data_IF_171469806865
#
_entry.id   IF_171469806865
#
_cell.length_a   1.000
_cell.length_b   1.000
_cell.length_c   1.000
_cell.angle_alpha   90.00
_cell.angle_beta   90.00
_cell.angle_gamma   90.00
#
_symmetry.space_group_name_H-M   'P 1'
#
loop_
_entity.id
_entity.type
_entity.pdbx_description
1 polymer ?
#
# COMPACT_ATOMS: atom_id res chain seq x y z
N UNK A 1 16.20 10.76 -28.95
CA UNK A 1 16.34 12.17 -27.93
C UNK A 1 14.56 12.81 -27.89
N UNK A 2 14.62 13.37 -26.79
CA UNK A 2 13.30 13.64 -26.76
C UNK A 2 13.17 15.46 -26.69
N UNK A 3 12.27 16.13 -27.27
CA UNK A 3 12.51 17.44 -27.66
C UNK A 3 11.62 18.09 -26.45
N UNK A 4 12.06 19.30 -26.24
CA UNK A 4 11.20 20.23 -25.10
C UNK A 4 9.94 20.08 -25.54
N UNK A 5 9.35 19.84 -24.07
CA UNK A 5 8.00 19.57 -24.08
C UNK A 5 7.18 20.45 -23.12
N UNK A 6 5.78 20.96 -23.62
CA UNK A 6 5.50 22.21 -23.06
C UNK A 6 4.68 21.89 -21.59
N UNK A 7 5.62 22.74 -20.24
CA UNK A 7 4.56 22.55 -19.49
C UNK A 7 2.83 22.43 -18.61
N UNK A 8 2.53 23.06 -19.41
CA UNK A 8 1.63 23.46 -18.90
C UNK A 8 0.56 22.45 -19.39
N UNK A 9 0.41 21.71 -20.35
CA UNK A 9 -0.18 20.39 -20.47
C UNK A 9 -0.04 19.17 -19.17
N UNK A 10 1.34 19.25 -19.03
CA UNK A 10 1.88 17.73 -18.61
C UNK A 10 1.36 18.21 -16.62
N UNK A 11 1.63 19.69 -16.40
CA UNK A 11 1.12 20.19 -14.85
C UNK A 11 -0.57 20.15 -14.99
N UNK A 12 -1.48 20.36 -15.63
CA UNK A 12 -2.85 20.33 -15.69
C UNK A 12 -3.34 18.47 -15.85
N UNK A 13 -2.65 17.96 -16.74
CA UNK A 13 -2.85 16.44 -16.93
C UNK A 13 -2.80 15.51 -15.47
N UNK A 14 -1.26 15.92 -15.07
CA UNK A 14 -0.68 15.24 -13.72
C UNK A 14 -1.87 15.61 -12.26
N UNK A 15 -1.93 17.03 -12.31
CA UNK A 15 -2.69 17.83 -11.19
C UNK A 15 -4.29 17.15 -11.31
N UNK A 16 -4.92 16.72 -12.56
CA UNK A 16 -6.53 16.11 -12.70
C UNK A 16 -6.38 15.02 -12.34
N UNK A 17 -5.05 14.01 -12.59
CA UNK A 17 -4.58 13.13 -11.85
C UNK A 17 -4.97 12.67 -9.98
N UNK A 18 -4.18 13.52 -9.70
CA UNK A 18 -4.39 13.38 -8.09
C UNK A 18 -5.58 13.97 -8.11
N UNK A 19 -6.24 14.93 -8.60
CA UNK A 19 -7.49 15.09 -7.67
C UNK A 19 -8.77 14.18 -8.00
N UNK A 20 -8.81 13.17 -9.27
CA UNK A 20 -9.29 11.69 -9.18
C UNK A 20 -8.74 10.89 -8.18
N UNK A 21 -7.63 10.89 -7.71
CA UNK A 21 -6.63 10.08 -6.25
C UNK A 21 -7.51 10.90 -5.04
N UNK A 22 -7.22 11.73 -5.07
CA UNK A 22 -7.90 12.33 -3.39
C UNK A 22 -9.65 12.07 -3.56
N UNK A 23 -10.19 12.61 -4.94
CA UNK A 23 -11.89 12.19 -4.92
C UNK A 23 -12.34 10.79 -4.62
N UNK A 24 -11.25 10.16 -5.20
CA UNK A 24 -11.60 8.30 -4.84
C UNK A 24 -11.44 8.21 -3.63
N UNK A 25 -10.42 8.43 -2.87
CA UNK A 25 -10.47 8.50 -1.45
C UNK A 25 -11.19 8.82 -0.20
N UNK A 26 -11.87 10.04 -0.97
CA UNK A 26 -13.02 10.59 -0.28
C UNK A 26 -14.22 10.23 -0.39
N UNK A 27 -14.35 9.67 -1.74
CA UNK A 27 -15.48 8.75 -1.69
C UNK A 27 -15.71 6.97 -0.67
N UNK A 28 -14.33 6.77 -1.07
CA UNK A 28 -14.31 5.31 -0.41
C UNK A 28 -14.46 5.41 1.61
N UNK A 29 -14.27 7.08 1.81
CA UNK A 29 -14.13 7.24 3.38
C UNK A 29 -15.47 7.41 3.64
N UNK A 30 -16.16 8.39 2.94
CA UNK A 30 -17.20 8.63 2.87
C UNK A 30 -18.43 7.67 2.54
N UNK A 31 -18.52 6.55 2.01
CA UNK A 31 -19.17 5.44 1.24
C UNK A 31 -19.10 4.10 2.70
N UNK A 32 -17.95 3.96 3.32
CA UNK A 32 -17.96 3.28 4.46
C UNK A 32 -18.31 4.09 5.74
N UNK A 33 -18.28 5.38 6.03
CA UNK A 33 -18.66 5.94 7.13
C UNK A 33 -20.22 5.71 7.02
N UNK A 34 -21.23 5.87 6.09
CA UNK A 34 -22.11 6.01 5.72
C UNK A 34 -22.65 4.46 5.99
N UNK A 35 -22.19 3.33 5.78
CA UNK A 35 -22.20 1.79 6.21
C UNK A 35 -21.75 1.55 7.80
N UNK A 36 -21.23 2.45 8.14
CA UNK A 36 -20.84 2.23 9.63
C UNK A 36 -20.02 1.26 9.55
N UNK A 37 -18.92 0.87 8.41
CA UNK A 37 -17.61 -0.28 8.33
C UNK A 37 -16.46 0.23 8.23
N UNK A 38 -16.31 1.25 9.09
CA UNK A 38 -14.98 2.26 9.13
C UNK A 38 -13.95 1.53 9.59
N UNK A 39 -12.66 0.91 9.12
CA UNK A 39 -11.65 -0.10 9.39
C UNK A 39 -10.37 0.65 9.35
N UNK A 40 -9.56 0.15 9.78
CA UNK A 40 -7.95 0.81 9.61
C UNK A 40 -7.35 0.90 8.45
N UNK A 41 -7.79 0.13 7.72
CA UNK A 41 -7.69 0.34 5.76
C UNK A 41 -8.17 1.74 5.63
N UNK A 42 -9.17 2.38 5.97
CA UNK A 42 -9.96 3.42 5.56
C UNK A 42 -8.91 4.76 6.14
N UNK A 43 -8.47 4.26 7.55
CA UNK A 43 -7.52 5.78 7.60
C UNK A 43 -5.84 5.24 7.51
N UNK A 44 -5.80 4.64 6.81
CA UNK A 44 -4.42 4.29 6.03
C UNK A 44 -4.92 4.97 4.92
N UNK A 45 -6.18 5.09 4.03
CA UNK A 45 -6.07 5.43 2.97
C UNK A 45 -6.23 6.99 2.62
N UNK A 46 -6.38 7.71 4.37
CA UNK A 46 -6.37 9.13 4.17
C UNK A 46 -5.14 9.91 4.10
N UNK A 47 -3.64 9.32 4.78
CA UNK A 47 -2.61 9.35 4.77
C UNK A 47 -2.50 9.67 2.76
N UNK A 48 -2.38 8.95 2.12
CA UNK A 48 -1.86 9.13 0.62
C UNK A 48 -2.80 10.42 0.09
N UNK A 49 -4.09 10.21 0.07
CA UNK A 49 -4.84 11.44 0.01
C UNK A 49 -4.47 12.99 0.21
N UNK A 50 -3.76 13.06 1.72
CA UNK A 50 -3.14 14.48 2.04
C UNK A 50 -2.02 14.85 1.57
N UNK A 51 -1.16 13.39 1.40
CA UNK A 51 0.50 14.24 0.74
C UNK A 51 -0.14 14.06 -0.76
N UNK A 52 -0.85 13.25 -1.42
CA UNK A 52 -1.37 14.30 -3.24
C UNK A 52 -1.72 15.25 -2.99
N UNK A 53 -2.41 15.69 -2.11
CA UNK A 53 -2.30 17.58 -1.81
C UNK A 53 -1.03 18.27 -1.70
N UNK A 54 -0.40 17.40 -1.05
CA UNK A 54 1.28 18.40 -1.17
C UNK A 54 1.94 18.12 -2.30
N UNK A 55 1.97 16.91 -3.12
CA UNK A 55 2.31 16.83 -4.29
C UNK A 55 1.97 17.70 -4.95
N UNK A 56 0.51 18.20 -5.28
CA UNK A 56 0.05 19.08 -5.94
C UNK A 56 1.35 20.24 -6.56
N UNK A 57 1.07 20.81 -4.76
CA UNK A 57 1.56 21.98 -4.21
C UNK A 57 3.27 21.75 -4.95
N UNK A 58 3.70 20.91 -4.78
CA UNK A 58 5.14 20.98 -4.58
C UNK A 58 5.21 20.53 -6.24
N UNK A 59 4.42 20.20 -7.32
CA UNK A 59 4.44 20.41 -8.71
C UNK A 59 4.43 21.85 -8.85
N UNK A 60 3.37 23.02 -8.83
CA UNK A 60 3.26 23.61 -9.03
C UNK A 60 3.88 24.83 -8.63
N UNK A 61 4.39 24.65 -7.33
CA UNK A 61 5.82 25.36 -6.87
C UNK A 61 7.02 24.75 -7.54
N UNK A 62 7.51 24.11 -7.96
CA UNK A 62 8.71 23.65 -8.29
C UNK A 62 8.91 24.34 -9.79
N UNK A 63 7.70 23.88 -10.73
CA UNK A 63 7.92 24.52 -11.95
C UNK A 63 7.25 25.76 -12.74
N UNK A 64 7.57 26.36 -11.50
CA UNK A 64 7.14 28.16 -11.53
C UNK A 64 8.48 28.69 -12.15
N UNK A 65 8.21 29.51 -13.40
CA UNK A 65 9.67 30.60 -14.14
C UNK A 65 10.17 31.35 -12.75
N UNK A 66 11.25 31.07 -12.29
CA UNK A 66 12.26 31.82 -11.04
C UNK A 66 13.27 32.02 -12.02
N UNK A 67 13.85 33.15 -11.31
CA UNK A 67 15.23 33.86 -11.68
C UNK A 67 16.16 32.99 -11.26
N UNK A 68 17.56 33.15 -12.05
CA UNK A 68 18.15 31.72 -11.59
C UNK A 68 19.36 32.49 -10.25
N UNK A 69 18.65 32.97 -8.93
CA UNK A 69 19.09 33.22 -7.94
C UNK A 69 19.43 32.42 -7.36
N UNK A 70 20.64 32.18 -6.39
CA UNK A 70 21.00 30.76 -5.40
C UNK A 70 20.06 30.25 -4.65
N UNK A 71 18.99 31.64 -4.27
CA UNK A 71 17.72 30.63 -2.71
C UNK A 71 17.07 30.11 -4.05
N UNK A 72 16.59 30.11 -5.28
CA UNK A 72 15.59 29.48 -5.89
C UNK A 72 16.21 27.66 -6.48
N UNK A 73 17.56 28.06 -6.08
CA UNK A 73 18.26 26.86 -6.83
C UNK A 73 18.13 25.58 -5.13
N UNK A 74 18.51 26.36 -4.24
CA UNK A 74 18.00 25.48 -3.19
C UNK A 74 16.94 25.21 -2.51
N UNK A 75 15.56 26.34 -3.03
CA UNK A 75 14.20 25.50 -2.97
C UNK A 75 14.02 24.27 -3.81
N UNK A 76 14.43 24.59 -5.22
CA UNK A 76 14.18 23.50 -6.04
C UNK A 76 14.85 22.44 -5.68
N UNK A 77 15.60 22.35 -5.04
CA UNK A 77 16.93 21.29 -4.39
C UNK A 77 15.51 20.47 -2.93
N UNK A 78 14.92 21.70 -1.86
CA UNK A 78 14.47 21.03 -0.89
C UNK A 78 12.42 20.93 -1.79
N UNK A 79 12.03 21.24 -2.78
CA UNK A 79 11.22 20.60 -3.38
C UNK A 79 11.16 18.87 -4.03
N UNK A 80 12.43 19.02 -4.38
CA UNK A 80 12.45 17.56 -5.24
C UNK A 80 12.73 16.72 -3.93
N UNK A 81 13.73 16.83 -3.07
CA UNK A 81 13.27 16.23 -1.40
C UNK A 81 12.04 15.92 -0.83
N UNK A 82 11.31 17.14 -1.07
CA UNK A 82 9.59 16.96 -0.53
C UNK A 82 8.87 15.59 -1.69
N UNK A 83 9.27 15.92 -3.11
CA UNK A 83 8.79 15.29 -3.75
C UNK A 83 9.04 13.52 -3.37
N UNK A 84 10.18 13.46 -3.49
CA UNK A 84 10.77 11.96 -3.37
C UNK A 84 10.13 11.06 -1.91
N UNK A 85 9.39 12.36 -0.94
CA UNK A 85 9.38 11.99 0.72
C UNK A 85 8.14 11.98 0.23
N UNK A 86 7.49 12.65 -0.76
CA UNK A 86 5.53 12.36 -0.74
C UNK A 86 5.54 10.86 -1.76
N UNK A 87 6.53 10.84 -2.65
CA UNK A 87 6.22 9.80 -3.39
C UNK A 87 6.28 8.35 -2.61
N UNK A 88 7.12 8.56 -1.70
CA UNK A 88 7.45 7.51 -0.81
C UNK A 88 6.51 6.64 0.23
N UNK A 89 6.02 7.97 0.82
CA UNK A 89 4.81 8.30 1.59
C UNK A 89 3.53 7.79 1.35
N UNK A 90 3.30 8.35 -0.41
CA UNK A 90 1.82 7.74 -0.88
C UNK A 90 2.14 5.84 -1.34
N UNK A 91 3.32 5.65 -1.60
CA UNK A 91 3.61 4.03 -2.18
C UNK A 91 2.91 3.45 -1.03
N UNK A 92 3.83 3.38 0.10
CA UNK A 92 3.85 2.91 1.40
C UNK A 92 2.74 2.24 1.74
N UNK A 93 2.05 3.92 2.33
CA UNK A 93 0.42 3.56 2.86
C UNK A 93 -0.28 3.19 2.14
N UNK A 94 -0.37 3.37 0.65
CA UNK A 94 -1.21 2.63 -0.45
C UNK A 94 -0.82 1.36 -0.33
N UNK A 95 0.00 0.52 -0.15
CA UNK A 95 0.70 -0.85 -0.11
C UNK A 95 0.00 -1.07 1.49
N UNK A 96 -0.18 -0.65 2.51
CA UNK A 96 -0.75 -1.12 3.73
C UNK A 96 -1.74 -0.61 4.14
N UNK A 97 -2.82 0.48 3.03
CA UNK A 97 -4.05 -0.18 2.86
C UNK A 97 -4.55 -1.51 2.17
N UNK A 98 -3.99 -1.51 1.18
CA UNK A 98 -4.30 -2.55 0.51
C UNK A 98 -3.92 -4.24 1.15
N UNK A 99 -2.82 -4.16 2.05
CA UNK A 99 -2.64 -5.43 3.22
C UNK A 99 -3.85 -5.39 4.00
N UNK A 100 -4.19 -4.10 4.45
CA UNK A 100 -5.30 -4.10 5.53
C UNK A 100 -5.91 -4.56 5.01
N UNK A 101 -7.17 -4.24 3.59
CA UNK A 101 -8.12 -4.91 3.33
C UNK A 101 -8.06 -6.34 3.38
N UNK A 102 -6.47 -6.53 2.74
CA UNK A 102 -6.45 -8.27 2.31
C UNK A 102 -6.75 -8.95 4.21
N UNK A 103 -5.80 -8.26 4.98
CA UNK A 103 -6.18 -8.88 6.20
C UNK A 103 -7.90 -9.07 6.82
N UNK A 104 -8.68 -8.22 6.34
CA UNK A 104 -9.97 -7.55 6.19
C UNK A 104 -10.94 -8.64 5.78
N UNK A 105 -9.92 -9.31 4.57
CA UNK A 105 -11.14 -10.17 3.52
C UNK A 105 -10.74 -11.76 4.24
N UNK A 106 -9.82 -11.81 5.36
CA UNK A 106 -9.16 -12.84 5.93
C UNK A 106 -9.71 -13.74 7.01
N UNK A 107 -11.03 -14.42 6.97
CA UNK A 107 -10.88 -15.20 8.30
C UNK A 107 -10.29 -15.27 9.34
N UNK A 108 -10.73 -14.99 10.32
CA UNK A 108 -10.00 -14.37 12.10
C UNK A 108 -9.79 -15.95 12.35
N UNK A 109 -10.16 -16.95 11.74
CA UNK A 109 -9.91 -18.34 12.30
C UNK A 109 -8.54 -18.79 11.64
N UNK A 110 -8.20 -18.31 10.87
CA UNK A 110 -7.18 -18.70 9.91
C UNK A 110 -5.52 -18.13 10.52
N UNK A 111 -5.01 -19.80 10.55
CA UNK A 111 -3.31 -19.13 10.53
C UNK A 111 -2.65 -17.78 9.30
N UNK A 112 -3.27 -18.19 8.56
CA UNK A 112 -3.10 -16.96 7.24
C UNK A 112 -3.57 -15.39 7.58
N UNK A 113 -4.24 -15.12 7.97
CA UNK A 113 -4.42 -13.90 8.69
C UNK A 113 -3.42 -13.25 9.84
N UNK A 114 -2.70 -14.30 10.36
CA UNK A 114 -1.62 -13.74 11.38
C UNK A 114 -0.02 -13.46 10.54
N UNK A 115 -0.15 -14.23 9.48
CA UNK A 115 1.19 -14.03 8.60
C UNK A 115 0.88 -12.51 7.89
N UNK A 116 -0.59 -12.51 7.30
CA UNK A 116 -1.06 -11.14 6.63
C UNK A 116 -0.84 -9.89 7.55
N UNK A 117 -0.97 -9.86 8.71
CA UNK A 117 -0.88 -8.98 9.83
C UNK A 117 0.59 -8.92 9.77
N UNK A 118 1.78 -9.77 10.02
CA UNK A 118 2.64 -9.29 10.37
C UNK A 118 3.76 -8.96 8.94
N UNK A 119 3.34 -9.25 7.99
CA UNK A 119 3.56 -8.85 6.38
C UNK A 119 3.12 -7.25 6.55
N UNK A 120 2.39 -6.66 7.00
CA UNK A 120 1.93 -5.47 7.36
C UNK A 120 2.47 -4.47 8.19
N UNK A 121 2.68 -5.46 9.31
CA UNK A 121 4.13 -4.64 10.40
C UNK A 121 5.65 -4.96 9.62
N UNK A 122 5.72 -5.59 9.15
CA UNK A 122 7.65 -5.29 8.21
C UNK A 122 7.07 -4.34 7.50
N UNK A 123 6.51 -4.37 6.13
CA UNK A 123 6.01 -3.12 5.73
C UNK A 123 6.13 -1.96 5.87
N UNK A 124 5.47 -1.72 7.30
CA UNK A 124 5.14 -0.67 8.07
C UNK A 124 6.87 -0.17 8.95
N UNK A 125 7.49 -0.94 8.94
CA UNK A 125 8.67 -0.99 9.31
C UNK A 125 9.97 -0.48 8.65
N UNK A 126 10.07 -1.18 7.50
CA UNK A 126 10.51 -1.05 6.06
C UNK A 126 10.16 -0.13 5.77
N UNK A 127 8.92 0.80 5.29
CA UNK A 127 9.07 1.87 5.05
C UNK A 127 9.40 3.45 5.77
N UNK A 128 9.39 2.89 7.37
CA UNK A 128 10.07 4.16 8.52
C UNK A 128 11.98 4.15 8.23
N UNK A 129 12.37 2.34 8.19
CA UNK A 129 13.67 2.29 7.48
C UNK A 129 14.45 3.52 6.82
N UNK A 130 13.25 3.10 5.20
CA UNK A 130 13.54 3.76 4.18
C UNK A 130 13.76 5.10 4.34
N UNK A 131 12.37 5.82 4.90
CA UNK A 131 12.45 7.22 5.09
C UNK A 131 13.49 7.48 6.00
N UNK A 132 14.09 7.12 7.21
CA UNK A 132 15.18 7.46 7.93
C UNK A 132 16.56 7.06 7.52
N UNK A 133 16.59 6.28 6.35
CA UNK A 133 17.86 6.34 5.41
C UNK A 133 17.98 7.24 4.16
N UNK A 134 16.67 7.80 4.03
CA UNK A 134 16.57 9.25 2.80
C UNK A 134 16.94 10.43 4.13
N UNK A 135 16.50 10.61 5.10
CA UNK A 135 16.43 11.59 5.43
C UNK A 135 17.84 11.56 6.22
N UNK A 136 18.54 10.91 7.00
CA UNK A 136 20.01 11.01 7.36
C UNK A 136 20.92 11.34 6.72
N UNK A 137 20.65 10.90 5.21
CA UNK A 137 21.60 11.28 3.59
C UNK A 137 21.25 12.09 3.32
N UNK A 138 20.19 13.19 3.31
CA UNK A 138 19.63 14.46 2.81
C UNK A 138 20.66 15.29 3.65
N UNK A 139 20.83 15.06 4.95
CA UNK A 139 21.81 15.77 5.69
C UNK A 139 23.26 15.69 5.60
N UNK A 140 23.97 14.33 5.32
CA UNK A 140 24.69 14.05 5.22
C UNK A 140 25.97 14.32 4.22
N UNK A 141 25.48 13.83 3.37
CA UNK A 141 26.14 13.78 1.72
C UNK A 141 24.84 14.04 0.81
N UNK A 142 25.60 14.88 -0.33
CA UNK A 142 24.21 15.34 -1.38
C UNK A 142 24.96 14.02 -2.59
N UNK A 143 25.89 12.88 -2.39
CA UNK A 143 26.04 12.08 -3.59
C UNK A 143 25.13 10.86 -2.96
N UNK A 144 23.88 10.54 -2.88
CA UNK A 144 22.35 9.97 -2.73
C UNK A 144 22.27 9.28 -3.90
N UNK A 145 22.57 10.20 -5.14
CA UNK A 145 21.36 10.28 -6.21
C UNK A 145 21.56 8.23 -7.29
N UNK A 146 22.68 7.94 -7.05
CA UNK A 146 23.12 7.12 -7.64
C UNK A 146 22.75 5.49 -7.10
N UNK A 147 23.67 5.16 -6.24
CA UNK A 147 23.24 3.92 -5.22
C UNK A 147 22.06 3.40 -4.87
N UNK A 148 21.76 4.56 -4.73
CA UNK A 148 20.35 4.26 -3.43
C UNK A 148 18.66 3.72 -4.43
N UNK A 149 19.03 3.84 -6.22
CA UNK A 149 17.90 3.83 -7.03
C UNK A 149 17.52 2.48 -6.74
N UNK A 150 18.53 2.10 -6.88
CA UNK A 150 18.55 0.08 -7.18
C UNK A 150 17.48 -0.83 -5.91
N UNK A 151 18.42 -0.30 -4.40
CA UNK A 151 17.78 -0.72 -3.26
C UNK A 151 16.29 -0.49 -3.10
N UNK A 152 16.00 0.83 -3.07
CA UNK A 152 15.04 0.90 -3.04
C UNK A 152 13.25 0.60 -4.01
N UNK A 153 14.09 0.30 -5.38
CA UNK A 153 13.11 -0.49 -6.37
C UNK A 153 13.31 -1.89 -5.87
N UNK A 154 14.43 -2.62 -5.53
CA UNK A 154 14.11 -3.78 -4.99
C UNK A 154 13.19 -4.34 -3.96
N UNK A 155 13.37 -3.55 -3.04
CA UNK A 155 12.30 -3.40 -1.70
C UNK A 155 11.23 -2.91 -1.91
N UNK A 156 10.67 -1.89 -3.47
CA UNK A 156 9.41 -2.03 -3.46
C UNK A 156 8.87 -3.09 -4.60
N UNK A 157 9.84 -3.27 -5.15
CA UNK A 157 9.03 -4.98 -6.16
C UNK A 157 8.63 -5.63 -4.88
N UNK A 158 9.98 -6.32 -4.12
CA UNK A 158 9.47 -7.51 -3.33
C UNK A 158 8.08 -6.94 -2.64
N UNK A 159 7.84 -5.75 -2.35
CA UNK A 159 6.85 -5.49 -1.74
C UNK A 159 5.30 -5.75 -2.56
N UNK A 160 5.45 -5.35 -3.51
CA UNK A 160 4.72 -6.02 -4.41
C UNK A 160 4.72 -6.88 -4.91
N UNK A 161 5.49 -8.17 -5.01
CA UNK A 161 5.30 -9.39 -5.48
C UNK A 161 4.69 -9.87 -4.23
N UNK A 162 4.81 -9.52 -2.80
CA UNK A 162 3.98 -10.00 -1.75
C UNK A 162 2.97 -10.12 -1.89
N UNK A 163 2.51 -8.64 -2.36
CA UNK A 163 0.89 -8.20 -2.28
C UNK A 163 0.19 -8.65 -3.72
N UNK A 164 0.68 -9.26 -4.49
CA UNK A 164 0.90 -9.83 -5.15
C UNK A 164 0.20 -11.72 -5.26
N UNK A 165 1.08 -11.80 -4.44
CA UNK A 165 1.59 -13.45 -4.56
C UNK A 165 0.84 -14.02 -3.65
N UNK A 166 0.07 -12.84 -2.47
CA UNK A 166 -1.14 -13.70 -1.33
C UNK A 166 -2.72 -13.75 -1.61
N UNK A 167 -3.06 -12.94 -2.70
CA UNK A 167 -4.49 -12.87 -3.24
C UNK A 167 -4.49 -14.24 -4.39
N UNK A 168 -3.62 -14.11 -4.63
CA UNK A 168 -3.23 -15.16 -6.04
C UNK A 168 -3.44 -16.44 -5.63
N UNK A 169 -1.83 -16.75 -4.31
CA UNK A 169 -2.14 -17.79 -3.70
C UNK A 169 -3.20 -18.54 -3.06
N UNK A 170 -3.93 -17.28 -2.63
CA UNK A 170 -5.47 -17.73 -1.59
C UNK A 170 -6.81 -17.94 -3.22
N UNK A 171 -6.47 -17.61 -4.46
CA UNK A 171 -7.60 -17.88 -5.10
C UNK A 171 -7.19 -19.30 -5.87
N UNK A 172 -6.10 -19.80 -5.94
CA UNK A 172 -6.06 -21.24 -6.13
C UNK A 172 -6.16 -22.66 -4.81
N UNK A 173 -5.48 -21.93 -4.01
CA UNK A 173 -5.71 -23.41 -3.04
C UNK A 173 -7.18 -23.09 -1.71
N UNK A 174 -8.17 -22.06 -1.86
CA UNK A 174 -8.89 -21.92 -1.09
C UNK A 174 -10.37 -21.62 -1.53
N UNK A 175 -11.48 -22.98 -1.48
CA UNK A 175 -12.16 -22.82 -1.89
C UNK A 175 -13.08 -21.64 -1.73
N UNK A 176 -13.23 -20.47 -2.27
CA UNK A 176 -14.17 -19.47 -1.24
C UNK A 176 -15.52 -19.17 -2.30
N UNK A 177 -16.13 -18.86 -1.24
CA UNK A 177 -18.06 -18.10 -1.78
C UNK A 177 -17.71 -17.05 -2.63
N UNK A 178 -18.45 -17.70 -3.42
CA UNK A 178 -18.41 -16.78 -4.83
C UNK A 178 -18.29 -14.77 -5.00
N UNK A 179 -19.26 -14.49 -3.57
CA UNK A 179 -18.88 -13.43 -3.24
C UNK A 179 -17.47 -12.34 -2.43
N UNK A 180 -16.64 -13.63 -1.42
CA UNK A 180 -15.40 -13.37 -1.32
C UNK A 180 -14.60 -13.64 -2.17
N UNK A 181 -14.48 -14.75 -3.36
CA UNK A 181 -13.88 -15.20 -4.60
C UNK A 181 -13.69 -13.63 -5.16
N UNK A 182 -14.95 -12.88 -5.53
CA UNK A 182 -14.94 -11.42 -6.38
C UNK A 182 -14.25 -10.18 -5.88
N UNK A 183 -14.16 -10.11 -4.56
CA UNK A 183 -13.36 -9.51 -3.57
C UNK A 183 -12.32 -9.83 -3.61
N UNK A 184 -11.32 -10.97 -3.68
CA UNK A 184 -10.02 -11.21 -3.60
C UNK A 184 -9.39 -10.94 -4.91
N UNK A 185 -10.62 -11.64 -6.47
CA UNK A 185 -10.12 -10.86 -7.42
C UNK A 185 -9.67 -9.49 -7.58
N UNK A 186 -10.91 -8.68 -7.11
CA UNK A 186 -10.44 -6.92 -7.07
C UNK A 186 -8.98 -6.79 -6.29
N UNK A 187 -8.80 -6.81 -5.32
CA UNK A 187 -7.51 -7.01 -5.11
C UNK A 187 -6.53 -7.53 -5.57
N UNK A 188 -6.74 -8.64 -6.30
CA UNK A 188 -5.57 -9.23 -7.01
C UNK A 188 -5.04 -8.29 -8.09
N UNK A 189 -6.55 -7.99 -8.38
CA UNK A 189 -6.30 -6.96 -9.77
C UNK A 189 -6.03 -5.83 -9.49
N UNK A 190 -5.57 -5.09 -8.25
CA UNK A 190 -5.19 -3.88 -7.76
C UNK A 190 -3.62 -3.94 -7.56
N UNK A 191 -3.19 -5.26 -7.20
CA UNK A 191 -1.86 -5.58 -7.27
C UNK A 191 -1.29 -5.68 -8.07
N UNK A 192 -2.10 -5.90 -9.34
CA UNK A 192 -1.03 -6.01 -10.83
C UNK A 192 -1.21 -4.55 -11.06
N UNK A 193 -2.04 -3.94 -11.14
CA UNK A 193 -2.07 -2.44 -11.71
C UNK A 193 -0.63 -1.98 -10.83
N UNK A 194 -0.75 -1.93 -9.69
CA UNK A 194 0.20 -1.42 -8.79
C UNK A 194 1.31 -1.86 -9.66
N UNK A 195 1.66 -2.96 -9.39
CA UNK A 195 3.36 -3.76 -9.84
C UNK A 195 3.30 -3.61 -11.80
N UNK A 196 2.39 -3.16 -12.39
CA UNK A 196 2.82 -3.05 -13.79
C UNK A 196 3.17 -1.51 -13.46
N UNK A 197 2.65 -0.67 -13.10
CA UNK A 197 2.70 0.71 -12.67
C UNK A 197 3.88 0.87 -12.29
N UNK A 198 5.04 -0.11 -11.37
CA UNK A 198 5.88 0.09 -10.70
C UNK A 198 7.37 -0.46 -11.86
N UNK A 199 7.04 -1.45 -12.49
CA UNK A 199 7.60 -2.16 -13.53
C UNK A 199 7.91 -1.08 -14.92
N UNK A 200 6.43 -0.39 -15.48
CA UNK A 200 6.50 0.65 -16.43
C UNK A 200 7.84 1.80 -15.91
N UNK A 201 7.11 2.32 -14.17
CA UNK A 201 8.57 3.51 -14.06
C UNK A 201 9.65 2.88 -14.08
N UNK A 202 9.75 1.69 -13.55
CA UNK A 202 11.12 1.54 -13.24
C UNK A 202 12.31 1.59 -15.30
N UNK A 203 11.33 0.95 -16.04
CA UNK A 203 11.37 0.93 -17.32
C UNK A 203 12.18 2.28 -17.59
N UNK A 204 10.98 3.29 -17.47
CA UNK A 204 11.56 4.53 -17.67
C UNK A 204 12.42 5.46 -16.62
N UNK A 205 12.55 4.77 -15.59
CA UNK A 205 13.47 5.67 -14.47
C UNK A 205 14.80 4.98 -15.15
N UNK A 206 15.21 3.71 -15.72
CA UNK A 206 16.44 3.16 -15.66
C UNK A 206 16.48 2.50 -16.81
N UNK A 207 15.75 2.73 -17.97
CA UNK A 207 15.76 2.90 -19.74
C UNK A 207 16.73 3.93 -19.75
N UNK A 208 17.72 4.01 -20.78
CA UNK A 208 18.58 4.43 -21.25
C UNK A 208 18.00 5.62 -22.44
N UNK A 209 16.38 5.22 -22.75
CA UNK A 209 15.55 5.91 -23.49
C UNK A 209 15.08 7.49 -23.48
N UNK A 210 15.44 7.96 -22.14
CA UNK A 210 14.95 9.17 -21.86
C UNK A 210 16.63 10.13 -21.77
N UNK A 211 16.88 10.22 -23.13
CA UNK A 211 17.84 11.49 -23.70
C UNK A 211 17.27 12.50 -24.15
N UNK A 212 17.82 13.74 -23.83
CA UNK A 212 17.54 15.02 -24.37
C UNK A 212 16.68 16.11 -23.15
N UNK A 213 16.55 17.18 -23.55
CA UNK A 213 16.65 18.89 -22.91
C UNK A 213 14.80 17.84 -22.27
N UNK A 214 13.82 17.36 -22.94
CA UNK A 214 12.70 17.03 -22.78
C UNK A 214 12.64 15.77 -21.20
N UNK A 215 14.03 14.89 -21.10
CA UNK A 215 14.07 13.86 -20.28
C UNK A 215 13.99 14.51 -18.89
N UNK A 216 14.24 15.35 -18.56
CA UNK A 216 14.24 16.21 -17.28
C UNK A 216 13.17 16.50 -17.22
N UNK A 217 12.02 17.18 -17.41
CA UNK A 217 10.67 16.95 -17.64
C UNK A 217 9.67 15.80 -17.24
N UNK A 218 9.99 14.76 -18.08
CA UNK A 218 9.76 13.74 -18.27
C UNK A 218 9.60 12.48 -17.06
N UNK A 219 10.81 12.73 -16.47
CA UNK A 219 10.82 11.81 -15.18
C UNK A 219 10.13 12.31 -13.91
N UNK A 220 9.95 13.73 -13.59
CA UNK A 220 9.36 14.02 -12.30
C UNK A 220 7.59 13.73 -12.52
N UNK A 221 7.32 13.98 -13.88
CA UNK A 221 5.92 14.04 -14.16
C UNK A 221 5.43 12.07 -14.40
N UNK A 222 6.21 11.97 -14.90
CA UNK A 222 6.07 9.67 -14.83
C UNK A 222 5.55 9.54 -13.41
N UNK A 223 6.64 10.21 -12.77
CA UNK A 223 7.04 9.82 -10.99
C UNK A 223 5.16 9.85 -10.22
N UNK A 224 4.93 11.54 -11.06
CA UNK A 224 3.35 11.83 -10.27
C UNK A 224 2.63 11.54 -10.71
N UNK A 225 2.34 10.88 -12.14
CA UNK A 225 1.33 9.64 -12.89
C UNK A 225 1.21 8.31 -12.05
N UNK A 226 2.97 7.96 -12.01
CA UNK A 226 2.67 7.13 -10.87
C UNK A 226 2.12 6.50 -9.87
N UNK A 227 2.13 7.99 -8.93
CA UNK A 227 1.92 8.25 -7.46
C UNK A 227 0.30 7.77 -7.34
N UNK A 228 -0.15 9.21 -8.10
CA UNK A 228 -1.52 9.18 -8.22
C UNK A 228 -2.61 7.84 -9.05
N UNK A 229 -1.90 6.70 -9.68
CA UNK A 229 -2.13 5.47 -10.24
C UNK A 229 -1.93 4.76 -8.98
N UNK A 230 -1.10 5.04 -8.37
CA UNK A 230 -1.23 4.36 -6.57
C UNK A 230 -1.86 4.39 -5.46
N UNK A 231 -2.73 5.15 -5.98
CA UNK A 231 -3.92 5.98 -4.89
C UNK A 231 -5.16 5.43 -5.75
N UNK A 232 -5.18 5.72 -6.87
CA UNK A 232 -6.10 5.58 -7.11
C UNK A 232 -6.96 3.97 -7.58
N UNK A 233 -5.69 3.08 -7.56
CA UNK A 233 -5.82 1.52 -7.46
C UNK A 233 -5.94 0.81 -5.95
N UNK A 234 -5.40 1.82 -4.98
CA UNK A 234 -5.47 1.26 -3.58
C UNK A 234 -7.18 1.29 -3.27
N UNK A 235 -7.75 2.55 -3.30
CA UNK A 235 -9.16 2.79 -3.43
C UNK A 235 -9.61 1.81 -4.61
N UNK A 236 -9.92 1.66 -5.54
CA UNK A 236 -10.49 0.73 -6.88
C UNK A 236 -11.42 -0.34 -6.12
N UNK A 237 -10.86 -1.35 -5.24
CA UNK A 237 -11.49 -2.41 -4.62
C UNK A 237 -13.20 -1.91 -4.19
N UNK A 238 -12.92 -0.72 -2.81
CA UNK A 238 -14.27 -0.43 -3.03
C UNK A 238 -15.05 0.51 -3.75
N UNK A 239 -14.49 1.11 -4.22
CA UNK A 239 -15.10 2.09 -5.15
C UNK A 239 -16.27 0.75 -6.46
N UNK A 240 -15.36 -0.34 -6.99
CA UNK A 240 -15.93 -1.13 -7.59
C UNK A 240 -16.77 -1.70 -6.46
N UNK A 241 -17.21 -2.05 -5.60
CA UNK A 241 -18.00 -2.40 -5.01
C UNK A 241 -18.88 -1.50 -4.58
N UNK A 242 -18.89 -0.20 -4.31
CA UNK A 242 -20.19 0.53 -3.93
C UNK A 242 -21.11 0.62 -5.50
N UNK A 243 -20.07 0.67 -6.82
CA UNK A 243 -20.77 0.82 -7.53
C UNK A 243 -21.31 -0.34 -8.09
N UNK A 244 -21.08 -1.33 -7.85
CA UNK A 244 -22.07 -2.61 -8.11
C UNK A 244 -23.28 -2.39 -7.04
N UNK A 245 -23.21 -2.02 -6.34
CA UNK A 245 -24.35 -1.39 -5.27
C UNK A 245 -25.25 -0.66 -5.50
N UNK A 246 -24.91 0.48 -6.15
CA UNK A 246 -25.75 1.39 -6.53
C UNK A 246 -26.69 0.85 -8.01
N UNK A 247 -25.72 0.29 -8.60
CA UNK A 247 -26.22 -0.32 -10.13
C UNK A 247 -27.03 -1.60 -9.74
N UNK A 248 -26.86 -2.49 -8.86
CA UNK A 248 -27.49 -3.66 -8.61
C UNK A 248 -28.85 -3.27 -7.94
N UNK A 249 -29.31 -1.77 -7.34
CA UNK A 249 -30.26 -1.55 -7.00
C UNK A 249 -31.73 -1.12 -7.54
N UNK A 250 -30.92 -0.71 -8.76
CA UNK A 250 -32.25 -0.07 -9.61
C UNK A 250 -32.69 -1.05 -10.05
N UNK A 251 -32.45 -2.18 -10.39
CA UNK A 251 -32.46 -3.96 -11.38
C UNK A 251 -33.65 -4.35 -10.34
N UNK A 252 -33.36 -4.44 -8.82
CA UNK A 252 -34.49 -5.86 -7.80
C UNK A 252 -35.60 -3.84 -7.71
N UNK A 253 -35.72 -3.21 -8.19
CA UNK A 253 -37.34 -2.27 -8.06
C UNK A 253 -37.89 -2.30 -9.54
N UNK A 254 -37.23 -2.30 -10.44
CA UNK A 254 -38.04 -2.63 -12.04
C UNK A 254 -38.86 -3.97 -12.42
N UNK A 255 -38.38 -4.98 -11.74
CA UNK A 255 -39.14 -6.21 -11.85
C UNK A 255 -40.17 -6.48 -10.83
N UNK A 256 -40.59 -5.22 -10.06
CA UNK A 256 -42.08 -5.14 -9.39
C UNK A 256 -43.45 -5.93 -9.91
N UNK A 257 -43.44 -5.65 -11.61
CA UNK A 257 -44.68 -6.30 -11.99
C UNK A 257 -44.18 -7.23 -12.75
N UNK A 258 -44.29 -8.91 -12.33
CA UNK A 258 -45.36 -9.49 -13.53
C UNK A 258 -44.62 -11.09 -12.91
N UNK A 259 -45.57 -11.92 -11.99
CA UNK A 259 -45.83 -13.08 -11.76
C UNK A 259 -44.69 -13.98 -11.25
N UNK A 260 -44.90 -14.78 -10.36
CA UNK A 260 -46.26 -15.46 -9.92
C UNK A 260 -45.82 -15.70 -8.17
N UNK A 261 -46.75 -15.93 -7.17
CA UNK A 261 -46.73 -16.69 -6.32
C UNK A 261 -47.30 -17.84 -5.74
N UNK A 262 -45.89 -18.82 -6.85
CA UNK A 262 -45.95 -20.35 -6.24
C UNK A 262 -44.76 -20.62 -6.45
N UNK A 263 -44.47 -20.61 -5.14
CA UNK A 263 -43.37 -21.73 -4.43
C UNK A 263 -44.07 -21.79 -3.22
N UNK A 264 -45.35 -22.30 -3.36
CA UNK A 264 -45.75 -23.75 -2.21
C UNK A 264 -44.90 -25.07 -2.32
N UNK A 265 -44.02 -24.84 -1.47
CA UNK A 265 -43.72 -26.33 -1.26
C UNK A 265 -44.64 -27.21 -0.88
N UNK A 266 -45.68 -27.50 -0.72
CA UNK A 266 -46.72 -28.59 -0.46
C UNK A 266 -45.06 -29.37 -0.35
N UNK A 267 -44.85 -29.58 1.09
CA UNK A 267 -44.35 -30.71 1.40
C UNK A 267 -44.53 -31.87 1.53
N UNK A 268 -45.05 -32.62 1.09
CA UNK A 268 -45.98 -33.93 1.34
C UNK A 268 -45.24 -35.31 2.34
N UNK A 269 -45.68 -34.81 3.42
CA UNK A 269 -45.12 -35.86 4.65
C UNK A 269 -45.07 -35.53 5.51
N UNK A 270 -45.82 -35.42 6.67
CA UNK A 270 -46.21 -35.05 7.69
C UNK A 270 -44.94 -36.10 8.95
N UNK A 271 -44.28 -35.12 9.78
CA UNK A 271 -43.87 -36.04 10.68
C UNK A 271 -44.42 -34.85 11.88
N UNK A 272 -45.18 -35.40 12.92
CA UNK A 272 -45.50 -34.89 13.96
C UNK A 272 -44.19 -33.88 14.53
N UNK A 273 -43.90 -33.21 14.46
CA UNK A 273 -42.59 -32.13 15.77
C UNK A 273 -43.76 -31.94 17.01
N UNK A 274 -42.24 -32.55 18.09
CA UNK A 274 -42.95 -32.89 19.64
C UNK A 274 -43.06 -31.30 19.83
N UNK A 275 -44.14 -30.59 20.89
CA UNK A 275 -44.56 -29.65 21.39
C UNK A 275 -43.62 -29.68 22.43
N UNK A 276 -42.76 -29.00 22.55
CA UNK A 276 -41.32 -28.46 23.35
C UNK A 276 -42.20 -27.56 24.10
N UNK A 277 -42.95 -27.84 25.15
CA UNK A 277 -43.68 -26.72 26.25
C UNK A 277 -42.71 -26.44 27.28
N UNK A 278 -42.95 -24.76 26.74
CA UNK A 278 -41.54 -24.18 27.18
C UNK A 278 -42.52 -23.86 28.99
N UNK A 279 -42.07 -24.47 30.40
CA UNK A 279 -42.29 -24.12 31.38
C UNK A 279 -41.69 -23.41 31.92
N UNK A 280 -42.37 -22.38 32.42
CA UNK A 280 -42.36 -20.55 32.98
C UNK A 280 -41.28 -21.59 34.55
N UNK A 281 -40.19 -20.89 34.78
CA UNK A 281 -39.25 -21.07 36.03
C UNK A 281 -38.75 -19.83 36.14
N UNK A 282 -39.99 -19.03 36.90
CA UNK A 282 -40.13 -18.18 37.90
C UNK A 282 -39.37 -18.61 39.07
N UNK A 283 -38.25 -18.38 39.81
CA UNK A 283 -37.86 -18.56 40.96
C UNK A 283 -36.31 -18.19 40.78
N UNK A 284 -35.86 -16.84 41.19
CA UNK A 284 -35.74 -16.43 42.52
C UNK A 284 -34.75 -17.36 43.18
N UNK A 285 -33.44 -16.57 43.67
CA UNK A 285 -32.27 -16.77 44.65
C UNK A 285 -31.33 -17.16 44.53
N UNK A 286 -30.27 -15.79 45.09
CA UNK A 286 -29.33 -16.19 45.89
C UNK A 286 -27.77 -17.12 45.60
N UNK A 287 -27.08 -16.15 45.91
CA UNK A 287 -25.79 -16.63 46.55
C UNK A 287 -24.64 -17.12 45.63
N UNK A 288 -23.54 -16.18 46.11
CA UNK A 288 -22.20 -16.49 46.06
C UNK A 288 -21.52 -17.40 46.03
N UNK A 289 -20.72 -17.49 45.14
CA UNK A 289 -19.21 -18.33 45.14
C UNK A 289 -18.51 -17.92 44.70
N UNK A 290 -17.56 -17.46 45.67
CA UNK A 290 -16.25 -16.98 45.01
C UNK A 290 -14.97 -18.05 44.78
N UNK A 291 -14.21 -17.98 43.20
CA UNK A 291 -13.42 -19.37 43.17
C UNK A 291 -12.46 -18.14 42.55
N UNK A 292 -11.15 -18.26 43.19
CA UNK A 292 -9.95 -17.66 43.30
C UNK A 292 -9.25 -18.76 42.76
N UNK A 293 -8.95 -18.46 40.87
CA UNK A 293 -8.01 -19.18 40.35
C UNK A 293 -6.42 -18.79 40.70
N UNK A 294 -5.78 -19.42 41.72
CA UNK A 294 -4.48 -19.21 41.88
C UNK A 294 -3.59 -19.65 40.80
N UNK A 295 -3.22 -18.90 40.29
CA UNK A 295 -1.95 -19.36 39.32
C UNK A 295 -0.81 -19.33 39.70
N UNK A 296 -0.51 -20.39 40.25
CA UNK A 296 0.69 -21.14 40.93
C UNK A 296 1.55 -21.13 39.67
N UNK A 297 3.18 -20.07 39.56
CA UNK A 297 3.87 -19.84 38.59
C UNK A 297 4.97 -20.80 39.51
N UNK A 298 5.53 -21.55 38.69
CA UNK A 298 6.73 -22.75 39.12
C UNK A 298 7.77 -21.93 38.16
N UNK A 299 8.54 -21.59 39.12
CA UNK A 299 10.00 -21.74 38.52
C UNK A 299 10.93 -22.77 37.98
N UNK A 300 11.19 -22.93 36.78
CA UNK A 300 11.66 -23.36 36.31
C UNK A 300 13.28 -22.63 35.84
N UNK A 301 13.96 -23.13 37.10
CA UNK A 301 16.21 -23.23 37.10
C UNK A 301 16.72 -23.85 35.87
N UNK A 302 17.63 -23.30 35.95
CA UNK A 302 18.49 -24.21 34.84
C UNK A 302 19.55 -24.16 33.54
N UNK A 303 20.05 -24.00 32.88
CA UNK A 303 21.63 -23.26 33.35
C UNK A 303 22.44 -22.84 32.23
N UNK A 304 23.66 -21.99 32.56
CA UNK A 304 24.90 -21.91 32.21
C UNK A 304 25.19 -22.81 31.27
N UNK A 305 25.92 -22.03 30.35
CA UNK A 305 27.22 -22.56 29.14
C UNK A 305 27.20 -21.23 28.30
N UNK A 306 27.91 -20.59 28.87
CA UNK A 306 28.72 -19.75 27.65
C UNK A 306 29.93 -20.12 27.15
N UNK A 307 30.23 -21.03 26.18
CA UNK A 307 31.83 -21.45 26.26
C UNK A 307 32.41 -20.29 24.98
N UNK A 308 33.81 -19.71 25.64
CA UNK A 308 34.62 -18.75 25.31
C UNK A 308 35.51 -19.56 24.21
N UNK A 309 35.40 -19.39 22.51
CA UNK A 309 36.30 -20.11 22.07
C UNK A 309 37.29 -19.48 21.42
N UNK A 310 38.05 -18.77 21.82
CA UNK A 310 39.46 -18.11 20.27
C UNK A 310 39.71 -19.01 19.76
N UNK A 311 39.27 -18.52 18.39
CA UNK A 311 40.68 -18.49 17.53
C UNK A 311 40.84 -17.94 16.18
N UNK A 312 41.50 -16.74 15.80
CA UNK A 312 43.02 -16.48 14.89
C UNK A 312 42.77 -16.88 13.57
N UNK A 313 43.57 -15.55 13.30
CA UNK A 313 44.11 -15.71 11.84
C UNK A 313 43.33 -16.22 10.40
N UNK A 314 43.24 -15.25 9.92
CA UNK A 314 43.67 -15.41 8.31
C UNK A 314 43.68 -13.34 7.88
N UNK A 315 45.45 -13.19 8.07
CA UNK A 315 45.25 -11.70 7.44
C UNK A 315 45.94 -11.60 5.94
N UNK A 316 44.53 -11.58 4.91
CA UNK A 316 45.03 -11.37 3.62
C UNK A 316 45.26 -10.30 3.19
N UNK A 317 45.97 -9.57 2.87
CA UNK A 317 46.88 -8.62 2.25
C UNK A 317 46.44 -8.22 0.50
N UNK A 318 45.08 -8.17 0.08
CA UNK A 318 44.82 -7.50 -0.91
C UNK A 318 45.41 -5.97 -0.90
N UNK A 319 46.38 -5.96 -2.18
CA UNK A 319 47.38 -5.43 -2.78
C UNK A 319 46.44 -4.98 -3.82
N UNK A 320 45.54 -4.13 -4.31
CA UNK A 320 44.74 -3.74 -5.73
C UNK A 320 45.85 -2.50 -5.95
N UNK A 321 46.56 -2.30 -6.64
CA UNK A 321 46.93 -1.58 -7.19
C UNK A 321 46.00 -0.39 -7.98
N UNK A 322 45.20 0.05 -7.44
CA UNK A 322 44.97 1.10 -8.78
C UNK A 322 45.63 2.45 -9.27
N UNK A 323 45.80 2.03 -10.71
CA UNK A 323 46.43 2.87 -11.47
C UNK A 323 45.97 4.35 -11.41
N UNK A 324 46.10 5.06 -11.02
CA UNK A 324 45.52 6.40 -11.09
C UNK A 324 45.71 6.61 -12.98
N UNK A 325 44.24 7.06 -13.22
CA UNK A 325 44.29 7.52 -14.68
C UNK A 325 43.38 8.73 -14.07
N UNK A 326 44.22 10.26 -14.18
CA UNK A 326 43.95 11.39 -13.57
C UNK A 326 44.08 11.84 -14.93
N UNK A 327 42.69 11.63 -15.96
CA UNK A 327 41.80 13.04 -16.99
C UNK A 327 40.79 12.69 -17.25
N UNK A 328 39.59 13.50 -16.24
CA UNK A 328 38.54 14.15 -17.25
C UNK A 328 37.86 14.99 -16.48
N UNK A 329 38.45 16.32 -16.91
CA UNK A 329 37.71 17.27 -17.31
C UNK A 329 35.43 17.18 -16.81
N UNK A 330 36.15 18.05 -15.60
CA UNK A 330 35.50 19.44 -15.23
C UNK A 330 34.56 19.56 -16.75
N UNK A 331 33.27 19.46 -16.55
CA UNK A 331 32.14 20.04 -17.36
C UNK A 331 30.72 19.42 -16.43
N UNK A 332 30.19 20.53 -15.64
CA UNK A 332 28.81 21.29 -15.71
C UNK A 332 28.08 20.03 -15.07
N UNK A 333 28.62 19.98 -13.47
CA UNK A 333 27.42 20.00 -12.24
C UNK A 333 26.42 21.32 -12.60
N UNK A 334 25.13 20.87 -13.59
CA UNK A 334 23.86 21.44 -13.38
C UNK A 334 22.60 20.69 -12.90
N UNK A 335 22.48 21.24 -11.67
CA UNK A 335 21.66 20.63 -10.76
C UNK A 335 20.10 20.78 -10.90
#
# INVERSE_FOLDING_TARGET
MIPAQPYLPWKVSVTTLHVIGILSSVLRVEYRRRTRRLWWDDYASIGPAAFECVAIAIIWLRFRRYDDSEHVRQLKIALSYMNMASLSIIIWWSRISLALAVVRITPVWSKTRLWVIGFTCAFMVAWIALLLIMMVKCTVNTDWQRIRADIILCVNLTSDLILFGFPFYRLWYIKLRPAQRRLVLLVFSTSVLSLTGEVAFSIITYGKFLNGPGAMLVWPMTSNIYQAITVFACNFPVLISWGYRVYSRDNDDESGDHITHHWSHDAPGGLPKPSFVLTDLSGSRSQTSENVIRISVSEASLPSQIKTQDDEIVNGQWNVREEVLDTISRKDVIV
#
